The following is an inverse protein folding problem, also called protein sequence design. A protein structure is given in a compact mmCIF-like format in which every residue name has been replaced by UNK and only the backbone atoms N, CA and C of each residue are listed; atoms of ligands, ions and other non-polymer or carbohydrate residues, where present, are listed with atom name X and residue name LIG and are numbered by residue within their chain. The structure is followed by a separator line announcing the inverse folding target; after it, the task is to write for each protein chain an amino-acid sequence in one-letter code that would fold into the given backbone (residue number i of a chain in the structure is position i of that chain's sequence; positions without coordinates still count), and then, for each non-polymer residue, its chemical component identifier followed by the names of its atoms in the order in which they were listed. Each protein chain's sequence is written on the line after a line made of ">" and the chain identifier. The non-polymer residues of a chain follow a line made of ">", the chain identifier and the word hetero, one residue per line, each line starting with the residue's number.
data_IF_950568344555
#
_entry.id   IF_950568344555
#
_cell.length_a   1.000
_cell.length_b   1.000
_cell.length_c   1.000
_cell.angle_alpha   90.00
_cell.angle_beta   90.00
_cell.angle_gamma   90.00
#
_symmetry.space_group_name_H-M   'P 1'
#
loop_
_entity.id
_entity.type
_entity.pdbx_description
1 polymer ?
#
# COMPACT_ATOMS: atom_id res chain seq x y z
N UNK A 1 14.81 28.55 8.67
CA UNK A 1 14.84 27.28 8.24
C UNK A 1 15.35 25.94 7.96
N UNK A 2 16.64 26.28 8.33
CA UNK A 2 17.16 25.50 9.32
C UNK A 2 17.25 24.47 10.23
N UNK A 3 16.39 25.45 11.25
CA UNK A 3 15.74 24.74 12.32
C UNK A 3 14.71 23.63 12.52
N UNK A 4 14.61 23.12 10.93
CA UNK A 4 13.71 22.19 10.96
C UNK A 4 13.86 20.95 10.34
N UNK A 5 15.34 21.00 10.52
CA UNK A 5 16.37 19.59 10.50
C UNK A 5 17.16 19.10 11.58
N UNK A 6 17.09 19.54 12.63
CA UNK A 6 17.52 19.44 13.61
C UNK A 6 16.60 18.19 14.72
N UNK A 7 15.64 18.49 13.88
CA UNK A 7 14.60 17.32 14.93
C UNK A 7 14.51 16.04 14.13
N UNK A 8 14.60 15.17 14.87
CA UNK A 8 14.97 13.71 14.15
C UNK A 8 13.89 13.35 13.94
N UNK A 9 12.79 13.65 14.21
CA UNK A 9 11.22 13.13 13.74
C UNK A 9 10.92 13.68 12.74
N UNK A 10 11.43 14.94 12.06
CA UNK A 10 11.20 15.98 10.98
C UNK A 10 12.07 15.02 9.75
N UNK A 11 13.25 14.80 10.19
CA UNK A 11 14.21 14.16 9.12
C UNK A 11 13.79 12.86 8.55
N UNK A 12 13.31 12.03 10.04
CA UNK A 12 12.98 10.86 9.42
C UNK A 12 11.27 10.80 8.63
N UNK A 13 10.37 11.70 8.39
CA UNK A 13 9.37 12.31 8.07
C UNK A 13 9.78 12.69 6.69
N UNK A 14 10.58 13.34 6.70
CA UNK A 14 11.35 13.80 5.40
C UNK A 14 12.03 12.68 4.33
N UNK A 15 12.47 11.72 5.33
CA UNK A 15 13.44 10.98 4.38
C UNK A 15 12.33 9.76 4.15
N UNK A 16 11.40 9.55 5.11
CA UNK A 16 10.07 8.17 4.31
C UNK A 16 9.48 9.23 3.57
N UNK A 17 8.92 10.10 3.68
CA UNK A 17 7.54 10.60 3.07
C UNK A 17 8.50 11.40 0.85
N UNK A 18 9.94 10.94 0.89
CA UNK A 18 10.81 11.59 -0.39
C UNK A 18 10.41 10.14 -1.00
N UNK A 19 10.70 8.82 -0.26
CA UNK A 19 10.54 7.67 -0.73
C UNK A 19 9.45 7.06 -0.99
N UNK A 20 8.92 7.28 -0.42
CA UNK A 20 6.68 7.04 -0.75
C UNK A 20 6.30 7.91 -1.62
N UNK A 21 6.34 9.31 -1.70
CA UNK A 21 6.17 10.34 -2.67
C UNK A 21 6.81 9.69 -4.42
N UNK A 22 8.22 8.87 -4.19
CA UNK A 22 8.76 7.93 -5.37
C UNK A 22 8.59 7.03 -6.02
N UNK A 23 8.04 6.12 -5.08
CA UNK A 23 7.14 4.79 -5.33
C UNK A 23 5.86 5.16 -5.78
N UNK A 24 5.20 6.30 -4.69
CA UNK A 24 3.88 6.43 -5.47
C UNK A 24 3.94 7.18 -6.70
N UNK A 25 4.73 7.92 -7.17
CA UNK A 25 4.78 8.77 -8.43
C UNK A 25 5.04 7.43 -9.73
N UNK A 26 5.79 6.90 -9.45
CA UNK A 26 6.35 5.72 -10.09
C UNK A 26 5.04 4.85 -10.35
N UNK A 27 4.55 4.46 -9.42
CA UNK A 27 3.81 3.62 -9.51
C UNK A 27 2.31 3.97 -9.78
N UNK A 28 1.71 5.09 -9.65
CA UNK A 28 0.80 5.78 -9.86
C UNK A 28 0.53 5.95 -11.67
N UNK A 29 2.33 6.37 -12.02
CA UNK A 29 2.08 6.37 -13.34
C UNK A 29 1.19 4.75 -14.08
N UNK A 30 2.06 4.09 -13.47
CA UNK A 30 1.46 2.19 -14.25
C UNK A 30 -0.40 1.98 -14.00
N UNK A 31 -0.39 2.39 -13.08
CA UNK A 31 -1.87 2.53 -12.52
C UNK A 31 -3.14 3.22 -13.40
N UNK A 32 -2.62 4.45 -13.85
CA UNK A 32 -3.35 5.42 -14.95
C UNK A 32 -3.26 4.73 -16.10
N UNK A 33 -2.27 4.51 -16.54
CA UNK A 33 -2.18 3.70 -17.92
C UNK A 33 -3.19 2.38 -17.86
N UNK A 34 -3.07 1.68 -16.71
CA UNK A 34 -3.86 0.20 -16.93
C UNK A 34 -5.81 0.01 -16.53
N UNK A 35 -5.28 1.41 -15.58
CA UNK A 35 -7.04 1.91 -15.57
C UNK A 35 -7.34 1.49 -14.38
N UNK A 36 -6.06 1.12 -13.04
CA UNK A 36 -6.46 0.70 -12.00
C UNK A 36 -6.15 1.30 -10.88
N UNK A 37 -6.07 3.02 -11.03
CA UNK A 37 -6.45 3.94 -9.81
C UNK A 37 -7.32 3.83 -8.96
N UNK A 38 -8.49 2.94 -8.71
CA UNK A 38 -8.98 2.74 -7.95
C UNK A 38 -8.91 1.62 -7.16
N UNK A 39 -8.15 0.75 -7.55
CA UNK A 39 -7.04 -0.56 -6.82
C UNK A 39 -6.01 0.17 -6.16
N UNK A 40 -5.43 1.23 -6.16
CA UNK A 40 -4.73 2.05 -5.76
C UNK A 40 -4.95 3.10 -4.73
N UNK A 41 -6.80 3.20 -4.69
CA UNK A 41 -7.54 3.96 -3.21
C UNK A 41 -7.79 2.47 -2.91
N UNK A 42 -8.31 1.37 -3.32
CA UNK A 42 -8.80 0.15 -2.06
C UNK A 42 -8.03 -0.53 -1.41
N UNK A 43 -6.36 -0.73 -1.88
CA UNK A 43 -5.55 -1.70 -0.99
C UNK A 43 -4.76 -1.02 0.10
N UNK A 44 -5.12 0.15 0.52
CA UNK A 44 -4.60 0.60 1.67
C UNK A 44 -5.54 0.44 2.62
N UNK A 45 -6.91 0.46 2.25
CA UNK A 45 -8.16 0.27 3.11
C UNK A 45 -8.35 -1.62 3.44
N UNK A 46 -7.85 -1.97 2.37
CA UNK A 46 -7.42 -3.52 2.53
C UNK A 46 -6.82 -3.99 3.40
N UNK A 47 -5.44 -3.03 3.19
CA UNK A 47 -4.30 -3.30 4.17
C UNK A 47 -4.83 -3.05 5.47
N UNK A 48 -5.07 -2.02 5.56
CA UNK A 48 -5.62 -1.14 7.24
C UNK A 48 -6.54 -2.35 7.79
N UNK A 49 -7.88 -2.84 7.42
CA UNK A 49 -8.04 -4.48 7.83
C UNK A 49 -7.46 -5.31 8.32
N UNK A 50 -6.36 -5.45 7.64
CA UNK A 50 -5.73 -6.65 7.96
C UNK A 50 -4.57 -6.51 9.10
N UNK A 51 -4.47 -5.07 9.44
CA UNK A 51 -3.35 -4.97 10.51
C UNK A 51 -4.70 -4.70 11.71
N UNK A 52 -5.34 -4.14 11.00
CA UNK A 52 -6.59 -4.47 12.33
C UNK A 52 -6.48 -6.12 13.07
N UNK A 53 -6.96 -6.58 12.35
CA UNK A 53 -6.89 -7.85 12.62
C UNK A 53 -5.83 -8.66 13.23
N UNK A 54 -4.56 -8.57 12.74
CA UNK A 54 -3.45 -8.69 13.05
C UNK A 54 -3.86 -8.00 14.79
N UNK A 55 -3.69 -6.99 14.73
CA UNK A 55 -3.79 -6.48 16.43
C UNK A 55 -4.52 -7.06 17.34
N UNK A 56 -5.73 -7.50 17.03
CA UNK A 56 -6.54 -8.37 17.32
C UNK A 56 -5.93 -9.64 17.81
N UNK A 57 -5.17 -10.17 17.01
CA UNK A 57 -4.42 -11.46 17.37
C UNK A 57 -3.56 -11.68 17.96
N UNK A 58 -3.42 -9.89 18.34
CA UNK A 58 -1.39 -9.90 18.88
C UNK A 58 -0.47 -10.31 18.07
N UNK A 59 -0.43 -10.56 16.67
CA UNK A 59 0.36 -10.64 15.75
C UNK A 59 0.96 -9.31 15.29
N UNK A 60 2.42 -8.99 14.80
CA UNK A 60 2.56 -7.95 13.95
C UNK A 60 1.60 -7.18 12.99
N UNK A 61 1.69 -5.90 12.93
CA UNK A 61 0.35 -5.25 12.32
C UNK A 61 1.36 -5.03 10.86
N UNK A 62 1.93 -4.99 10.23
CA UNK A 62 3.04 -5.45 9.07
C UNK A 62 2.29 -6.68 8.66
N UNK A 63 2.40 -7.70 9.53
CA UNK A 63 2.36 -8.93 8.68
C UNK A 63 0.85 -9.11 8.46
N UNK A 64 -0.20 -8.74 9.05
CA UNK A 64 -1.85 -8.68 9.25
C UNK A 64 -1.72 -7.82 7.46
N UNK A 65 -0.95 -6.47 7.68
CA UNK A 65 -1.06 -5.20 6.26
C UNK A 65 -0.64 -6.16 5.25
N UNK A 66 0.12 -6.92 5.26
CA UNK A 66 1.06 -7.29 4.37
C UNK A 66 0.18 -8.45 3.24
N UNK A 67 -0.35 -9.52 4.66
CA UNK A 67 -1.34 -10.71 3.64
C UNK A 67 -2.60 -10.21 3.21
N UNK A 68 -3.66 -9.09 4.00
CA UNK A 68 -4.61 -8.92 3.44
C UNK A 68 -4.25 -8.27 2.25
N UNK A 69 -3.49 -7.34 2.14
CA UNK A 69 -2.94 -6.18 0.74
C UNK A 69 -2.59 -7.43 -0.25
N UNK A 70 -1.68 -8.38 0.12
CA UNK A 70 -1.66 -9.45 -1.04
C UNK A 70 -2.60 -9.96 -1.88
N UNK A 71 -3.54 -10.34 -0.84
CA UNK A 71 -4.63 -11.67 -1.29
C UNK A 71 -5.96 -10.13 -1.38
N UNK A 72 -6.04 -9.05 -1.14
CA UNK A 72 -6.63 -8.26 -1.43
C UNK A 72 -6.18 -8.04 -2.99
N UNK A 73 -5.19 -7.39 -3.12
CA UNK A 73 -4.22 -7.20 -4.61
C UNK A 73 -4.96 -8.33 -5.87
N UNK A 74 -4.71 -9.76 -5.28
CA UNK A 74 -4.41 -11.33 -5.69
C UNK A 74 -6.37 -11.22 -6.20
N UNK A 75 -7.25 -11.05 -4.87
CA UNK A 75 -8.42 -10.99 -5.48
C UNK A 75 -8.88 -9.57 -6.61
N UNK A 76 -8.42 -9.10 -6.23
CA UNK A 76 -8.61 -7.50 -7.70
C UNK A 76 -7.92 -8.00 -9.31
N UNK A 77 -7.00 -8.63 -9.05
CA UNK A 77 -7.28 -9.47 -10.12
C UNK A 77 -7.42 -10.62 -10.82
N UNK A 78 -7.85 -11.10 -10.13
CA UNK A 78 -9.06 -12.11 -10.71
C UNK A 78 -10.26 -11.84 -10.85
N UNK A 79 -10.92 -10.80 -10.30
CA UNK A 79 -12.08 -10.40 -10.43
C UNK A 79 -12.63 -9.43 -11.99
N UNK A 80 -11.79 -9.66 -13.25
CA UNK A 80 -12.27 -8.93 -14.15
C UNK A 80 -11.59 -8.45 -15.22
N UNK A 81 -12.10 -8.65 -16.11
CA UNK A 81 -11.29 -8.24 -17.97
C UNK A 81 -11.77 -7.32 -17.79
N UNK A 82 -13.20 -6.26 -17.63
CA UNK A 82 -13.81 -5.26 -18.39
C UNK A 82 -13.35 -4.58 -16.52
N UNK A 83 -13.16 -3.08 -17.14
CA UNK A 83 -12.40 -2.26 -16.45
C UNK A 83 -13.29 -1.67 -15.36
N UNK A 84 -15.18 -1.31 -16.24
CA UNK A 84 -16.12 -0.78 -15.22
C UNK A 84 -16.63 -2.11 -14.14
N UNK A 85 -16.70 -3.31 -14.68
CA UNK A 85 -17.25 -4.60 -13.71
C UNK A 85 -15.62 -4.36 -12.72
N UNK A 86 -14.84 -4.47 -12.82
CA UNK A 86 -13.78 -4.63 -12.00
C UNK A 86 -13.67 -3.47 -10.60
N UNK A 87 -13.68 -2.09 -11.28
CA UNK A 87 -13.96 -1.08 -10.23
C UNK A 87 -14.86 -1.37 -9.17
N UNK A 88 -16.31 -1.80 -9.69
CA UNK A 88 -17.44 -2.31 -8.65
C UNK A 88 -16.99 -3.65 -7.59
N UNK A 89 -16.31 -4.24 -8.34
CA UNK A 89 -15.86 -5.18 -7.73
C UNK A 89 -14.58 -5.31 -6.55
N UNK A 90 -14.00 -4.38 -6.92
CA UNK A 90 -13.10 -3.56 -6.22
C UNK A 90 -13.25 -3.11 -4.89
N UNK A 91 -14.79 -2.14 -4.85
CA UNK A 91 -15.56 -1.15 -4.19
C UNK A 91 -16.20 -2.36 -3.03
N UNK A 92 -16.94 -3.18 -3.87
CA UNK A 92 -17.32 -4.38 -2.69
C UNK A 92 -16.26 -4.87 -1.95
N UNK A 93 -15.06 -5.39 -2.62
CA UNK A 93 -14.29 -5.60 -1.70
C UNK A 93 -13.79 -4.73 -0.38
N UNK A 94 -13.45 -3.43 -0.94
CA UNK A 94 -13.04 -2.53 -0.02
C UNK A 94 -13.91 -1.99 1.05
N UNK A 95 -15.31 -2.07 0.67
CA UNK A 95 -15.98 -1.94 1.74
C UNK A 95 -16.24 -2.95 2.54
N UNK A 96 -15.75 -4.47 2.17
CA UNK A 96 -15.94 -5.60 2.73
C UNK A 96 -15.05 -5.50 4.27
N UNK A 97 -13.56 -5.12 3.25
CA UNK A 97 -12.34 -4.98 4.53
C UNK A 97 -12.75 -3.95 5.65
N UNK A 98 -12.99 -3.04 4.95
CA UNK A 98 -13.09 -2.09 5.92
C UNK A 98 -14.39 -2.20 7.00
N UNK A 99 -15.31 -2.94 6.87
CA UNK A 99 -16.40 -3.01 7.70
C UNK A 99 -15.23 -4.74 8.84
N UNK A 100 -14.90 -5.43 7.99
CA UNK A 100 -14.05 -6.35 8.80
C UNK A 100 -13.16 -5.59 9.47
N UNK A 101 -12.32 -4.63 9.47
CA UNK A 101 -11.26 -3.95 10.59
C UNK A 101 -11.83 -2.78 10.80
N UNK A 102 -12.98 -2.56 10.84
CA UNK A 102 -13.80 -1.91 12.08
C UNK A 102 -13.98 -3.00 12.80
N UNK A 103 -14.92 -3.96 12.34
CA UNK A 103 -15.14 -5.42 13.35
C UNK A 103 -14.15 -5.49 14.70
N UNK A 104 -13.15 -5.77 13.83
CA UNK A 104 -11.65 -6.10 14.83
C UNK A 104 -11.17 -5.05 15.62
N UNK A 105 -11.45 -3.64 15.06
CA UNK A 105 -10.87 -2.75 16.33
C UNK A 105 -12.25 -2.93 17.24
N UNK A 106 -13.71 -3.12 17.00
CA UNK A 106 -14.53 -3.13 17.97
C UNK A 106 -14.36 -4.43 19.10
N UNK A 107 -13.85 -5.83 18.37
CA UNK A 107 -13.85 -6.79 19.33
C UNK A 107 -12.23 -6.56 20.27
N UNK A 108 -11.17 -5.42 19.70
CA UNK A 108 -10.42 -5.59 20.81
C UNK A 108 -10.89 -4.68 21.92
N UNK A 109 -10.45 -5.03 23.48
CA UNK A 109 -10.77 -4.70 24.50
C UNK A 109 -9.64 -3.71 25.43
N UNK A 110 -8.45 -3.01 24.57
CA UNK A 110 -7.22 -2.29 25.02
C UNK A 110 -7.52 -1.40 24.33
N UNK A 111 -7.14 -0.08 25.20
CA UNK A 111 -7.03 1.26 24.72
C UNK A 111 -7.13 1.81 23.45
N UNK A 112 -8.47 2.04 23.08
CA UNK A 112 -8.90 2.45 21.55
C UNK A 112 -8.18 3.72 21.03
N UNK A 113 -7.37 4.80 21.96
CA UNK A 113 -6.18 5.52 21.30
C UNK A 113 -5.16 5.12 21.04
N UNK A 114 -4.90 3.86 22.01
CA UNK A 114 -3.32 3.06 20.92
C UNK A 114 -3.16 2.71 19.66
N UNK A 115 -4.48 2.33 19.33
CA UNK A 115 -5.11 2.05 18.39
C UNK A 115 -5.29 3.13 17.12
N UNK A 116 -6.16 3.75 17.14
CA UNK A 116 -6.03 4.96 16.91
C UNK A 116 -4.54 5.59 15.90
N UNK A 117 -3.45 5.48 16.96
CA UNK A 117 -2.33 6.36 16.80
C UNK A 117 -1.61 4.91 16.13
N UNK A 118 -1.37 3.44 15.73
CA UNK A 118 -1.56 3.00 15.34
C UNK A 118 -1.59 2.33 13.72
N UNK A 119 -2.97 2.39 13.77
CA UNK A 119 -3.58 2.27 12.76
C UNK A 119 -3.99 3.61 11.80
N UNK A 120 -4.29 4.94 12.46
CA UNK A 120 -4.05 5.95 10.66
C UNK A 120 -2.39 6.73 11.08
N UNK A 121 -1.81 6.16 11.98
CA UNK A 121 -0.49 6.33 11.63
C UNK A 121 0.48 8.26 12.50
N UNK A 122 1.38 8.24 12.58
CA UNK A 122 1.72 10.00 12.28
C UNK A 122 3.17 9.42 11.61
N UNK A 123 3.39 10.17 10.80
CA UNK A 123 4.42 10.21 9.73
C UNK A 123 5.26 10.83 10.72
N UNK A 124 5.57 11.88 11.74
CA UNK A 124 5.93 12.20 12.91
C UNK A 124 6.41 11.43 13.59
N UNK A 125 5.76 10.60 14.07
CA UNK A 125 5.60 9.22 15.24
C UNK A 125 7.02 7.97 14.92
N UNK A 126 7.53 8.14 13.37
CA UNK A 126 8.06 7.19 13.11
C UNK A 126 9.74 7.38 13.39
N UNK A 127 10.27 5.96 14.48
CA UNK A 127 11.54 5.91 15.15
C UNK A 127 12.17 5.89 13.85
N UNK A 128 13.36 6.15 14.25
CA UNK A 128 15.17 6.00 12.77
C UNK A 128 14.93 4.78 12.71
N UNK A 129 14.97 3.57 13.80
CA UNK A 129 14.48 2.43 12.63
C UNK A 129 13.76 1.80 12.20
N UNK A 130 11.90 2.27 12.47
CA UNK A 130 11.58 2.36 11.38
C UNK A 130 11.64 2.85 9.84
N UNK A 131 12.17 4.56 10.09
CA UNK A 131 12.42 5.37 8.85
C UNK A 131 13.61 4.45 8.03
N UNK A 132 14.29 3.87 8.29
CA UNK A 132 15.06 2.52 7.44
C UNK A 132 15.12 1.62 6.99
N UNK A 133 14.01 1.01 8.07
CA UNK A 133 13.25 0.10 7.25
C UNK A 133 12.53 0.69 6.51
N UNK A 134 11.74 1.32 6.60
CA UNK A 134 10.59 1.76 5.22
C UNK A 134 11.48 2.31 4.15
N UNK A 135 12.60 3.09 4.05
CA UNK A 135 13.57 3.43 2.92
C UNK A 135 14.33 2.20 2.39
N UNK A 136 14.95 1.25 3.26
CA UNK A 136 15.43 0.39 2.82
C UNK A 136 14.61 -0.54 1.68
N UNK A 137 12.96 -0.90 2.47
CA UNK A 137 11.81 -1.64 1.42
C UNK A 137 11.23 -0.90 0.09
N UNK A 138 11.29 0.43 -0.17
CA UNK A 138 11.10 1.50 -0.55
C UNK A 138 12.02 1.52 -1.75
N UNK A 139 13.54 2.22 -1.27
CA UNK A 139 14.84 1.48 -2.14
C UNK A 139 14.54 0.54 -3.39
N UNK A 140 14.14 -0.59 -2.60
CA UNK A 140 14.30 -1.94 -3.61
C UNK A 140 13.04 -2.22 -4.35
N UNK A 141 12.19 -1.55 -4.02
CA UNK A 141 10.73 -1.17 -4.31
C UNK A 141 11.20 -0.28 -6.24
N UNK A 142 12.11 0.95 -5.84
CA UNK A 142 12.18 1.46 -6.97
C UNK A 142 13.34 0.87 -7.82
N UNK A 143 13.79 0.04 -7.23
CA UNK A 143 15.23 -0.36 -7.83
C UNK A 143 14.53 -1.59 -8.69
N UNK A 144 13.47 -2.91 -8.57
CA UNK A 144 12.92 -3.38 -9.10
C UNK A 144 11.66 -2.94 -10.23
N UNK A 145 10.94 -1.41 -9.86
CA UNK A 145 10.32 -0.85 -10.88
C UNK A 145 11.33 -0.62 -11.62
N UNK A 146 12.55 0.34 -11.87
CA UNK A 146 13.83 0.48 -12.94
C UNK A 146 13.98 -0.40 -13.43
N UNK A 147 14.66 -1.83 -12.95
CA UNK A 147 14.81 -2.85 -13.72
C UNK A 147 13.76 -3.60 -14.96
N UNK A 148 12.46 -4.09 -13.97
CA UNK A 148 11.32 -3.81 -14.69
C UNK A 148 10.47 -3.09 -15.86
N UNK A 149 11.41 -1.68 -15.93
CA UNK A 149 10.44 -0.40 -16.26
C UNK A 149 10.01 -1.05 -17.35
N UNK A 150 11.06 -1.75 -18.61
CA UNK A 150 10.88 -2.13 -19.97
C UNK A 150 9.85 -2.68 -20.04
N UNK A 151 9.79 -4.06 -19.59
CA UNK A 151 8.92 -5.07 -19.90
C UNK A 151 7.37 -4.71 -19.15
N UNK A 152 7.42 -3.30 -17.90
CA UNK A 152 6.39 -2.91 -17.31
C UNK A 152 5.67 -2.05 -18.74
N UNK A 153 6.45 -0.94 -19.15
CA UNK A 153 5.88 -0.15 -20.29
C UNK A 153 5.42 -0.86 -21.40
N UNK A 154 6.05 -1.96 -22.19
CA UNK A 154 5.68 -2.60 -22.76
C UNK A 154 4.26 -3.73 -22.67
N UNK A 155 4.13 -3.90 -21.67
CA UNK A 155 3.02 -4.85 -21.05
C UNK A 155 1.54 -3.64 -21.01
N UNK A 156 2.09 -2.51 -20.55
CA UNK A 156 1.04 -1.62 -20.68
C UNK A 156 0.63 -0.69 -21.77
N UNK A 157 1.55 -0.63 -22.67
CA UNK A 157 1.00 0.11 -23.83
C UNK A 157 0.65 -0.87 -24.99
N UNK A 158 1.18 -1.83 -25.14
CA UNK A 158 0.44 -3.32 -26.27
C UNK A 158 0.30 -4.47 -25.51
N UNK A 159 -0.28 -4.70 -24.73
CA UNK A 159 -0.70 -5.81 -24.27
C UNK A 159 -0.61 -7.34 -25.14
N UNK A 160 -0.72 -7.14 -26.94
CA UNK A 160 -0.87 -7.80 -27.57
C UNK A 160 0.17 -8.30 -28.08
N UNK A 161 0.86 -7.15 -28.56
CA UNK A 161 2.63 -7.05 -28.36
C UNK A 161 3.41 -7.94 -27.80
N UNK A 162 3.03 -7.41 -26.41
CA UNK A 162 3.97 -8.21 -25.48
C UNK A 162 3.75 -9.74 -25.43
N UNK A 163 2.49 -10.11 -25.20
CA UNK A 163 2.23 -11.55 -25.73
C UNK A 163 3.04 -12.02 -27.00
N UNK A 164 2.42 -11.61 -27.74
CA UNK A 164 3.60 -12.12 -28.96
C UNK A 164 5.19 -12.36 -28.98
N UNK A 165 5.53 -11.33 -28.18
CA UNK A 165 7.35 -11.80 -27.57
C UNK A 165 7.59 -12.12 -26.45
N UNK A 166 6.54 -13.06 -26.11
CA UNK A 166 6.72 -13.78 -25.11
C UNK A 166 7.03 -12.73 -23.48
N UNK A 167 6.44 -11.54 -23.29
CA UNK A 167 6.21 -11.42 -21.97
C UNK A 167 4.87 -10.85 -21.55
#
# INVERSE_FOLDING_TARGET
>A
MSEIFHYEFMRNALLVGTFVALVGGITGFFMLQRGLTFAGHALPGIGFAGAAGAVWLGVPPLAGLLVFTLAGGGAISALGRETRERDLNIGMILVFALGLGLMFISLYSGFAERIYGILFGSILGISTAEAWEIAAGASILVLLLTVFFRPLLFSSFDPQAARARGV
#
